data_IF_917258505809
#
_entry.id   IF_917258505809
#
_cell.length_a   1.000
_cell.length_b   1.000
_cell.length_c   1.000
_cell.angle_alpha   90.00
_cell.angle_beta   90.00
_cell.angle_gamma   90.00
#
_symmetry.space_group_name_H-M   'P 1'
#
loop_
_entity.id
_entity.type
_entity.pdbx_description
1 polymer ?
#
# COMPACT_ATOMS: atom_id res chain seq x y z
N UNK A 1 21.22 24.85 14.64
CA UNK A 1 21.60 23.93 13.20
C UNK A 1 20.57 23.40 12.64
N UNK A 2 19.88 23.48 11.62
CA UNK A 2 19.09 22.64 11.19
C UNK A 2 19.52 21.09 10.71
N UNK A 3 19.62 19.98 11.09
CA UNK A 3 19.72 19.07 10.10
C UNK A 3 19.92 18.94 9.08
N UNK A 4 21.35 18.76 8.28
CA UNK A 4 21.14 18.90 6.85
C UNK A 4 20.36 17.79 6.05
N UNK A 5 19.64 18.27 5.36
CA UNK A 5 18.52 17.23 4.35
C UNK A 5 19.84 16.18 3.85
N UNK A 6 19.37 14.92 4.42
CA UNK A 6 20.05 14.04 3.95
C UNK A 6 18.93 13.05 2.46
N UNK A 7 19.91 13.47 1.58
CA UNK A 7 18.94 13.47 0.41
C UNK A 7 18.39 12.22 0.06
N UNK A 8 16.83 12.51 -0.27
CA UNK A 8 16.04 11.12 -0.43
C UNK A 8 16.24 10.28 -1.38
N UNK A 9 16.42 8.85 -1.34
CA UNK A 9 16.48 8.09 -2.34
C UNK A 9 15.44 8.08 -3.45
N UNK A 10 15.46 8.07 -5.05
CA UNK A 10 14.31 7.92 -5.42
C UNK A 10 13.82 6.93 -6.16
N UNK A 11 12.60 6.22 -5.94
CA UNK A 11 12.34 4.60 -6.49
C UNK A 11 11.16 4.63 -7.94
N UNK A 12 11.06 3.72 -8.40
CA UNK A 12 9.77 2.81 -8.67
C UNK A 12 9.19 1.36 -8.19
N UNK A 13 7.84 1.68 -8.07
CA UNK A 13 7.29 1.00 -7.64
C UNK A 13 5.77 0.50 -8.46
N UNK A 14 5.99 -0.15 -9.46
CA UNK A 14 5.25 -0.49 -10.15
C UNK A 14 4.46 -2.12 -9.30
N UNK A 15 3.23 -2.38 -9.26
CA UNK A 15 2.07 -3.20 -8.65
C UNK A 15 1.41 -3.76 -9.30
N UNK A 16 0.62 -5.09 -9.30
CA UNK A 16 -0.09 -5.43 -9.72
C UNK A 16 -1.26 -6.04 -8.92
N UNK A 17 -2.70 -5.65 -8.76
CA UNK A 17 -3.47 -6.46 -7.78
C UNK A 17 -4.49 -6.80 -8.03
N UNK A 18 -4.99 -8.42 -7.78
CA UNK A 18 -5.87 -8.95 -8.65
C UNK A 18 -7.43 -9.15 -7.28
N UNK A 19 -8.40 -8.86 -7.64
CA UNK A 19 -9.24 -9.18 -6.75
C UNK A 19 -10.25 -10.55 -7.15
N UNK A 20 -10.35 -11.30 -6.59
CA UNK A 20 -11.70 -12.22 -7.14
C UNK A 20 -12.75 -12.32 -6.08
N UNK A 21 -13.93 -12.01 -6.23
CA UNK A 21 -15.10 -12.22 -5.74
C UNK A 21 -15.57 -13.73 -5.41
N UNK A 22 -15.35 -14.43 -4.59
CA UNK A 22 -15.82 -15.26 -4.52
C UNK A 22 -17.29 -15.07 -3.79
N UNK A 23 -17.94 -14.87 -2.98
CA UNK A 23 -19.21 -14.28 -2.54
C UNK A 23 -19.58 -12.61 -2.28
N UNK A 24 -20.91 -12.39 -1.49
CA UNK A 24 -21.17 -11.40 -1.32
C UNK A 24 -20.17 -10.73 0.24
N UNK A 25 -19.30 -11.70 0.82
CA UNK A 25 -18.51 -11.56 2.11
C UNK A 25 -17.45 -11.82 2.01
N UNK A 26 -16.71 -12.80 1.17
CA UNK A 26 -15.46 -13.16 0.80
C UNK A 26 -14.96 -13.20 -0.61
N UNK A 27 -13.42 -12.56 -0.10
CA UNK A 27 -12.81 -11.93 -1.65
C UNK A 27 -11.90 -12.47 -1.75
N UNK A 28 -10.81 -13.02 -2.92
CA UNK A 28 -9.27 -13.08 -2.22
C UNK A 28 -8.59 -11.80 -3.25
N UNK A 29 -7.66 -11.97 -2.03
CA UNK A 29 -6.78 -10.91 -3.19
C UNK A 29 -5.34 -11.11 -3.15
N UNK A 30 -5.03 -11.04 -4.49
CA UNK A 30 -3.47 -11.29 -5.16
C UNK A 30 -2.81 -10.24 -5.05
N UNK A 31 -1.26 -9.81 -4.55
CA UNK A 31 -0.73 -8.94 -5.08
C UNK A 31 0.48 -9.53 -5.64
N UNK A 32 1.06 -8.59 -6.87
CA UNK A 32 2.78 -8.37 -6.76
C UNK A 32 3.26 -7.20 -7.23
N UNK A 33 4.42 -6.77 -6.32
CA UNK A 33 4.62 -5.43 -6.11
C UNK A 33 6.11 -5.23 -6.68
N UNK A 34 6.86 -4.37 -6.69
CA UNK A 34 8.46 -4.32 -7.21
C UNK A 34 8.76 -2.96 -6.42
N UNK A 35 9.56 -3.31 -6.46
CA UNK A 35 10.61 -1.88 -6.70
C UNK A 35 12.12 -1.62 -6.77
N UNK A 36 12.34 -0.75 -7.46
CA UNK A 36 13.59 0.00 -7.97
C UNK A 36 14.01 0.55 -7.74
N UNK A 37 15.42 0.46 -7.51
CA UNK A 37 15.82 2.16 -6.97
C UNK A 37 16.48 2.71 -8.52
N UNK A 38 16.37 4.19 -8.97
CA UNK A 38 15.92 4.62 -9.81
C UNK A 38 17.92 5.66 -9.82
N UNK A 39 18.26 5.98 -8.95
CA UNK A 39 19.95 6.67 -8.67
C UNK A 39 20.38 5.44 -8.98
N UNK A 40 21.30 5.47 -10.18
CA UNK A 40 22.40 5.17 -10.32
C UNK A 40 23.80 5.47 -9.56
N UNK A 41 24.30 5.26 -8.63
CA UNK A 41 25.21 5.71 -8.15
C UNK A 41 27.25 5.61 -9.29
N UNK A 42 26.74 6.54 -9.87
CA UNK A 42 27.69 6.64 -11.31
C UNK A 42 29.25 6.60 -10.72
N UNK A 43 29.30 6.26 -9.43
CA UNK A 43 30.97 6.02 -8.85
C UNK A 43 31.24 4.48 -8.09
N UNK A 44 29.95 4.26 -7.49
CA UNK A 44 30.16 2.81 -7.11
C UNK A 44 29.74 1.38 -7.94
N UNK A 45 29.60 1.52 -8.93
CA UNK A 45 28.89 0.55 -9.87
C UNK A 45 28.33 -0.32 -9.29
N UNK A 46 27.36 0.30 -7.93
CA UNK A 46 26.36 -0.85 -7.05
C UNK A 46 25.09 -0.54 -8.10
N UNK A 47 24.75 -2.14 -7.82
CA UNK A 47 23.76 -2.47 -8.33
C UNK A 47 22.23 -2.17 -8.03
N UNK A 48 21.59 -1.36 -9.43
CA UNK A 48 20.36 -0.54 -8.87
C UNK A 48 19.11 -1.57 -8.57
N UNK A 49 19.13 -2.02 -6.96
CA UNK A 49 18.36 -2.78 -6.23
C UNK A 49 16.92 -2.72 -6.91
N UNK A 50 16.61 -4.47 -6.81
CA UNK A 50 14.90 -4.63 -7.49
C UNK A 50 14.60 -5.67 -6.28
N UNK A 51 13.54 -5.43 -5.55
CA UNK A 51 12.42 -6.36 -4.38
C UNK A 51 11.53 -6.90 -5.36
N UNK A 52 10.71 -7.75 -5.08
CA UNK A 52 9.86 -7.99 -5.28
C UNK A 52 8.69 -8.79 -4.18
N UNK A 53 7.60 -8.40 -4.05
CA UNK A 53 6.77 -9.40 -3.34
C UNK A 53 5.41 -9.76 -4.07
N UNK A 54 5.21 -11.41 -3.18
CA UNK A 54 4.09 -11.75 -3.48
C UNK A 54 3.05 -11.54 -2.69
N UNK A 55 2.50 -11.73 -2.29
CA UNK A 55 0.95 -11.96 -1.59
C UNK A 55 -0.24 -12.58 -1.81
N UNK A 56 -0.78 -13.18 -1.23
CA UNK A 56 -2.43 -14.03 -1.24
C UNK A 56 -3.25 -13.48 -0.20
N UNK A 57 -4.37 -13.27 0.19
CA UNK A 57 -5.12 -12.79 0.78
C UNK A 57 -6.62 -13.10 1.22
N UNK A 58 -7.05 -13.22 2.10
CA UNK A 58 -8.68 -13.25 2.01
C UNK A 58 -9.15 -12.68 2.97
N UNK A 59 -9.99 -11.71 1.81
CA UNK A 59 -10.85 -10.50 2.76
C UNK A 59 -12.68 -11.08 3.19
N UNK A 60 -12.92 -10.86 4.46
CA UNK A 60 -14.12 -10.80 4.66
C UNK A 60 -14.53 -9.82 5.09
N UNK A 61 -15.71 -9.25 4.37
CA UNK A 61 -16.59 -8.13 4.40
C UNK A 61 -17.41 -8.68 5.51
N UNK A 62 -17.64 -7.51 6.56
CA UNK A 62 -18.34 -7.29 7.68
C UNK A 62 -19.67 -7.13 7.02
N UNK A 63 -20.97 -7.11 7.90
CA UNK A 63 -22.25 -6.45 7.29
C UNK A 63 -22.07 -4.76 8.02
N UNK A 64 -22.36 -4.02 7.22
CA UNK A 64 -22.56 -2.75 7.29
C UNK A 64 -23.31 -2.70 8.69
N UNK A 65 -22.77 -1.88 10.02
CA UNK A 65 -23.36 -1.11 10.86
C UNK A 65 -24.47 0.00 10.79
N UNK A 66 -23.61 0.26 9.14
CA UNK A 66 -24.40 1.53 9.11
C UNK A 66 -24.65 0.97 7.58
N UNK A 67 -25.85 1.48 6.56
CA UNK A 67 -26.11 1.42 5.88
C UNK A 67 -26.25 3.12 5.32
N UNK A 68 -25.41 3.71 4.65
CA UNK A 68 -25.30 4.69 4.42
C UNK A 68 -25.68 5.02 2.93
N UNK A 69 -26.67 5.41 2.73
CA UNK A 69 -27.07 5.71 0.86
C UNK A 69 -26.19 5.65 -0.30
N UNK A 70 -25.25 5.00 -0.43
CA UNK A 70 -24.20 4.40 -1.48
C UNK A 70 -25.22 4.94 -2.71
N UNK A 71 -24.45 5.51 -3.30
CA UNK A 71 -25.16 5.92 -5.35
C UNK A 71 -24.45 5.41 -5.87
N UNK A 72 -23.05 4.35 -5.83
CA UNK A 72 -22.39 3.83 -6.46
C UNK A 72 -22.86 2.20 -6.94
N UNK A 73 -23.07 2.13 -8.02
CA UNK A 73 -23.07 0.41 -8.72
C UNK A 73 -21.40 -0.28 -8.53
N UNK A 74 -20.54 0.07 -8.40
CA UNK A 74 -19.44 -0.22 -7.50
C UNK A 74 -19.65 -1.05 -6.73
N UNK A 75 -19.66 -2.22 -6.19
CA UNK A 75 -19.80 -3.33 -5.14
C UNK A 75 -18.35 -3.01 -4.29
N UNK A 76 -17.26 -2.81 -4.95
CA UNK A 76 -15.94 -3.11 -4.25
C UNK A 76 -16.33 -1.43 -3.29
N UNK A 77 -16.81 -0.41 -3.51
CA UNK A 77 -17.34 0.45 -3.01
C UNK A 77 -18.30 0.37 -2.40
N UNK A 78 -19.08 -0.35 -1.97
CA UNK A 78 -20.15 -0.81 -0.97
C UNK A 78 -19.51 -1.32 0.02
N UNK A 79 -18.44 -1.70 0.39
CA UNK A 79 -17.74 -2.21 1.40
C UNK A 79 -17.58 -0.82 2.20
N UNK A 80 -17.98 -1.45 3.71
CA UNK A 80 -17.41 -0.42 4.73
C UNK A 80 -16.68 -0.69 6.13
N UNK A 81 -17.14 -2.31 5.97
CA UNK A 81 -15.93 -2.54 7.24
C UNK A 81 -15.59 -4.27 6.34
N UNK A 82 -14.08 -4.35 6.53
CA UNK A 82 -13.68 -5.87 6.34
C UNK A 82 -12.31 -6.00 6.58
N UNK A 83 -12.39 -6.77 6.92
CA UNK A 83 -11.20 -7.91 7.54
C UNK A 83 -10.48 -8.59 7.13
N UNK A 84 -8.97 -8.83 6.75
CA UNK A 84 -8.28 -9.34 5.74
C UNK A 84 -7.11 -10.01 6.81
N UNK A 85 -7.00 -11.04 5.83
CA UNK A 85 -5.45 -12.05 6.54
C UNK A 85 -5.40 -12.98 5.12
N UNK A 86 -3.77 -12.66 5.61
CA UNK A 86 -3.04 -13.12 4.77
C UNK A 86 -1.04 -13.09 4.63
N UNK A 87 -0.55 -13.60 3.94
CA UNK A 87 0.60 -13.84 3.85
C UNK A 87 1.22 -12.90 2.47
N UNK A 88 2.20 -12.65 2.53
CA UNK A 88 3.40 -12.02 1.70
C UNK A 88 4.62 -12.68 1.76
N UNK A 89 5.37 -12.80 0.27
CA UNK A 89 7.04 -13.33 0.75
C UNK A 89 7.23 -12.23 -0.76
N UNK A 90 9.07 -12.06 0.09
CA UNK A 90 9.45 -10.98 -0.40
C UNK A 90 10.96 -11.03 -0.52
N UNK A 91 11.89 -10.73 -1.77
CA UNK A 91 13.07 -11.44 -1.71
C UNK A 91 13.07 -9.92 -2.92
N UNK A 92 14.68 -9.72 -2.52
CA UNK A 92 15.74 -9.40 -3.94
C UNK A 92 15.67 -10.21 -5.47
N UNK A 93 15.39 -9.24 -6.47
CA UNK A 93 15.86 -9.85 -7.74
C UNK A 93 17.20 -9.76 -8.09
N UNK A 94 18.30 -10.21 -8.33
CA UNK A 94 19.12 -10.08 -9.23
C UNK A 94 20.25 -10.98 -8.82
N UNK A 95 21.54 -10.61 -9.37
CA UNK A 95 23.04 -10.86 -8.40
C UNK A 95 23.40 -9.12 -7.26
N UNK A 96 22.73 -9.97 -6.63
CA UNK A 96 22.72 -8.84 -5.30
C UNK A 96 23.92 -9.10 -4.53
N UNK A 97 25.09 -8.10 -3.90
CA UNK A 97 25.93 -9.00 -2.98
C UNK A 97 25.20 -9.61 -1.31
N UNK A 98 23.94 -8.67 -1.14
CA UNK A 98 23.25 -8.87 0.07
C UNK A 98 21.62 -8.89 -0.10
N UNK A 99 21.15 -10.39 -0.68
CA UNK A 99 19.80 -10.66 -1.06
C UNK A 99 18.68 -10.63 0.06
N UNK A 100 18.01 -9.95 0.78
CA UNK A 100 16.70 -9.89 1.84
C UNK A 100 16.20 -11.19 1.47
N UNK A 101 15.64 -11.67 2.10
CA UNK A 101 14.53 -12.15 2.21
C UNK A 101 13.43 -12.43 3.06
N UNK A 102 12.19 -11.86 2.72
CA UNK A 102 11.07 -11.59 3.73
C UNK A 102 9.60 -12.70 4.02
N UNK A 103 9.52 -13.12 4.95
CA UNK A 103 8.40 -13.73 5.15
C UNK A 103 7.22 -12.53 5.95
N UNK A 104 6.11 -12.86 5.49
CA UNK A 104 5.06 -11.64 6.08
C UNK A 104 3.63 -12.55 6.55
N UNK A 105 2.98 -13.02 7.51
CA UNK A 105 1.55 -12.44 8.18
C UNK A 105 1.10 -11.26 8.26
N UNK A 106 0.09 -11.39 7.74
CA UNK A 106 -0.61 -10.00 8.22
C UNK A 106 -2.10 -10.06 8.43
N UNK A 107 -2.85 -9.59 9.56
CA UNK A 107 -3.95 -9.36 9.59
C UNK A 107 -4.53 -7.75 9.78
N UNK A 108 -5.51 -7.56 8.86
CA UNK A 108 -6.00 -6.06 8.39
C UNK A 108 -7.14 -5.84 9.35
N UNK A 109 -7.45 -4.52 9.26
CA UNK A 109 -9.30 -4.10 9.55
C UNK A 109 -9.01 -2.65 8.53
N UNK A 110 -9.96 -2.66 7.59
CA UNK A 110 -10.48 -1.37 7.04
C UNK A 110 -11.75 -1.24 7.27
N UNK A 111 -11.79 0.42 7.82
CA UNK A 111 -13.36 0.66 7.91
C UNK A 111 -13.65 2.46 6.85
N UNK A 112 -14.33 2.37 6.61
CA UNK A 112 -15.13 3.05 5.41
C UNK A 112 -16.01 4.36 5.84
N UNK A 113 -16.14 5.92 5.66
CA UNK A 113 -17.20 6.55 6.67
C UNK A 113 -17.64 7.54 5.23
N UNK A 114 -18.32 8.00 4.81
CA UNK A 114 -18.92 9.27 4.00
C UNK A 114 -19.05 9.84 4.71
N UNK A 115 -18.24 11.71 4.13
CA UNK A 115 -18.02 12.41 4.31
C UNK A 115 -18.73 13.64 3.58
N UNK A 116 -19.37 14.78 4.12
CA UNK A 116 -19.63 15.41 2.94
C UNK A 116 -19.37 15.86 1.70
N UNK A 117 -20.09 16.16 0.74
CA UNK A 117 -19.05 16.74 -0.96
C UNK A 117 -18.60 15.41 -1.37
N UNK A 118 -19.32 13.73 -1.32
CA UNK A 118 -18.79 12.38 -1.77
C UNK A 118 -17.56 12.61 -1.63
N UNK A 119 -16.80 12.67 -0.54
CA UNK A 119 -15.56 12.70 0.15
C UNK A 119 -15.92 11.28 0.88
N UNK A 120 -14.81 10.13 1.71
CA UNK A 120 -14.66 9.52 1.95
C UNK A 120 -13.49 9.21 2.63
N UNK A 121 -13.57 8.63 4.06
CA UNK A 121 -12.66 8.84 4.85
C UNK A 121 -12.49 7.10 5.34
N UNK A 122 -11.75 6.56 4.72
CA UNK A 122 -10.75 5.29 4.64
C UNK A 122 -9.39 5.07 5.87
N UNK A 123 -10.11 4.65 6.87
CA UNK A 123 -9.36 4.11 7.83
C UNK A 123 -8.61 2.76 7.78
N UNK A 124 -7.35 2.45 8.15
CA UNK A 124 -6.97 1.06 7.52
C UNK A 124 -5.76 0.65 8.86
N UNK A 125 -6.07 0.04 9.56
CA UNK A 125 -4.80 -1.01 10.54
C UNK A 125 -4.40 -2.37 10.43
N UNK A 126 -3.60 -2.43 10.42
CA UNK A 126 -2.47 -3.60 9.94
C UNK A 126 -1.32 -4.32 10.66
N UNK A 127 -1.52 -5.36 11.45
CA UNK A 127 -0.94 -6.32 12.15
C UNK A 127 -0.35 -6.43 11.37
N UNK A 128 1.01 -6.60 11.07
CA UNK A 128 2.54 -7.73 10.24
C UNK A 128 3.18 -8.20 11.62
N UNK A 129 3.46 -9.63 11.06
CA UNK A 129 4.40 -10.56 11.87
C UNK A 129 5.46 -10.98 10.66
N UNK A 130 6.28 -10.71 10.72
CA UNK A 130 7.72 -10.49 9.69
C UNK A 130 8.74 -11.33 10.61
N UNK A 131 9.56 -12.02 9.22
CA UNK A 131 10.77 -12.75 9.71
C UNK A 131 11.17 -12.05 8.11
N UNK A 132 12.68 -11.45 8.32
CA UNK A 132 13.25 -10.99 7.35
C UNK A 132 14.75 -11.21 7.88
N UNK A 133 15.86 -11.75 6.71
CA UNK A 133 16.87 -12.56 7.25
C UNK A 133 16.92 -13.40 8.44
N UNK A 134 15.75 -14.35 9.14
CA UNK A 134 15.56 -14.95 10.19
C UNK A 134 15.83 -14.15 11.40
N UNK A 135 15.26 -12.51 10.76
CA UNK A 135 15.05 -12.03 12.26
C UNK A 135 13.94 -11.91 12.20
N UNK A 136 12.93 -12.16 12.95
CA UNK A 136 11.03 -12.01 13.22
C UNK A 136 11.15 -10.26 14.23
N UNK A 137 10.29 -9.94 13.98
CA UNK A 137 8.97 -8.59 14.04
C UNK A 137 8.37 -8.40 14.21
N UNK A 138 7.60 -8.29 14.94
CA UNK A 138 6.13 -7.29 14.98
C UNK A 138 5.57 -5.84 14.63
N UNK A 139 4.91 -5.71 13.61
CA UNK A 139 4.69 -4.10 13.10
C UNK A 139 2.98 -3.62 13.13
N UNK A 140 2.53 -2.37 13.64
CA UNK A 140 1.70 -2.03 13.91
C UNK A 140 1.74 -0.93 12.84
N UNK A 141 0.77 -0.89 11.72
CA UNK A 141 0.92 -0.06 10.27
C UNK A 141 -0.73 0.41 10.56
N UNK A 142 -0.78 1.88 10.80
CA UNK A 142 -2.33 2.71 10.93
C UNK A 142 -1.96 3.36 9.57
N UNK A 143 -3.32 3.57 8.86
CA UNK A 143 -3.03 4.77 8.05
C UNK A 143 -4.64 5.50 7.68
N UNK A 144 -4.43 6.56 7.24
CA UNK A 144 -5.63 7.48 6.84
C UNK A 144 -6.12 7.78 5.55
N UNK A 145 -6.97 7.48 5.03
CA UNK A 145 -6.83 8.01 3.70
C UNK A 145 -8.29 8.88 3.36
N UNK A 146 -8.31 10.01 2.70
CA UNK A 146 -9.04 10.72 2.10
C UNK A 146 -9.19 10.74 0.90
N UNK A 147 -10.00 10.68 0.28
CA UNK A 147 -10.73 9.78 -1.19
C UNK A 147 -12.01 10.66 -2.03
N UNK A 148 -12.15 10.86 -2.63
CA UNK A 148 -13.13 11.65 -3.58
C UNK A 148 -13.61 10.80 -5.09
N UNK A 149 -14.99 10.45 -5.34
CA UNK A 149 -15.31 10.10 -6.44
C UNK A 149 -15.92 11.37 -7.35
N UNK A 150 -15.07 11.18 -8.62
CA UNK A 150 -15.50 12.03 -9.41
C UNK A 150 -14.34 11.88 -10.91
N UNK A 151 -15.36 12.51 -11.55
CA UNK A 151 -15.16 12.22 -13.56
C UNK A 151 -14.03 13.28 -13.44
N UNK A 152 -12.94 12.76 -14.20
CA UNK A 152 -12.15 13.54 -14.89
C UNK A 152 -11.90 13.17 -16.00
N UNK A 153 -11.75 14.10 -17.06
CA UNK A 153 -11.63 13.96 -18.55
C UNK A 153 -12.85 12.83 -19.19
N UNK A 154 -14.15 12.74 -18.88
CA UNK A 154 -15.00 11.94 -18.84
C UNK A 154 -14.76 10.64 -18.48
N UNK A 155 -13.74 10.61 -17.63
CA UNK A 155 -13.40 8.78 -16.91
C UNK A 155 -13.96 9.33 -15.81
N UNK A 156 -14.59 8.27 -14.98
CA UNK A 156 -15.14 8.03 -13.17
C UNK A 156 -13.51 7.64 -13.04
N UNK A 157 -13.34 8.26 -11.66
CA UNK A 157 -11.88 8.42 -11.21
C UNK A 157 -11.54 8.74 -9.55
N UNK A 158 -10.87 8.09 -8.63
CA UNK A 158 -10.87 8.15 -7.25
C UNK A 158 -9.74 9.17 -7.31
N UNK A 159 -9.43 10.48 -7.25
CA UNK A 159 -7.72 10.79 -6.48
C UNK A 159 -7.99 11.25 -4.82
N UNK A 160 -7.16 10.59 -4.45
CA UNK A 160 -6.83 10.49 -2.76
C UNK A 160 -5.51 10.98 -2.46
N UNK A 161 -5.44 11.43 -0.97
CA UNK A 161 -4.77 11.36 -0.27
C UNK A 161 -4.33 10.77 0.93
N UNK A 162 -3.04 10.16 1.39
CA UNK A 162 -3.18 9.02 2.72
C UNK A 162 -1.91 9.49 3.71
N UNK A 163 -1.94 9.20 4.36
CA UNK A 163 -0.54 9.42 5.71
C UNK A 163 -0.54 8.16 6.08
N UNK A 164 0.19 7.49 6.34
CA UNK A 164 0.77 5.90 7.32
C UNK A 164 1.43 5.98 8.40
N UNK A 165 1.33 5.34 9.18
CA UNK A 165 2.60 5.16 10.34
C UNK A 165 2.83 3.66 10.41
N UNK A 166 4.13 3.52 10.97
CA UNK A 166 4.32 2.20 11.04
C UNK A 166 5.26 2.27 12.42
N UNK A 167 4.57 1.63 13.32
CA UNK A 167 5.67 1.31 14.84
C UNK A 167 6.03 0.28 14.89
N UNK A 168 6.47 -0.09 15.24
CA UNK A 168 7.70 -1.69 15.36
C UNK A 168 7.73 -2.16 16.65
N UNK A 169 7.36 -2.91 17.46
CA UNK A 169 7.86 -3.29 18.36
C UNK A 169 8.64 -4.09 19.09
N UNK A 170 9.44 -4.09 18.01
CA UNK A 170 10.67 -5.34 18.76
C UNK A 170 11.66 -3.66 19.13
N UNK A 171 11.39 -2.49 18.21
CA UNK A 171 12.31 -1.07 18.34
C UNK A 171 11.47 -0.73 19.24
N UNK A 172 10.49 -0.60 19.71
CA UNK A 172 9.48 0.12 20.56
C UNK A 172 9.28 1.39 20.28
N UNK A 173 8.94 2.12 18.36
CA UNK A 173 9.18 2.96 18.30
C UNK A 173 8.24 3.00 17.16
N UNK A 174 7.57 4.55 16.49
CA UNK A 174 7.92 4.60 15.37
C UNK A 174 8.56 5.32 14.57
N UNK A 175 8.73 3.87 13.62
CA UNK A 175 10.30 3.66 12.97
C UNK A 175 9.91 4.33 11.17
N UNK A 176 8.44 5.07 10.85
CA UNK A 176 8.15 5.28 9.76
C UNK A 176 7.43 6.24 9.59
N UNK A 177 6.94 7.35 9.14
CA UNK A 177 5.79 7.76 7.81
C UNK A 177 6.26 7.74 6.83
N UNK A 178 4.57 7.42 6.43
CA UNK A 178 4.72 7.65 4.71
C UNK A 178 3.02 8.46 4.73
N UNK A 179 3.72 9.58 3.30
CA UNK A 179 2.71 10.23 3.06
C UNK A 179 1.98 9.88 1.57
N UNK A 180 1.39 9.40 1.04
CA UNK A 180 0.99 9.32 -0.50
C UNK A 180 -0.18 10.17 -0.89
N UNK A 181 0.05 10.39 -2.41
CA UNK A 181 -1.25 11.20 -3.30
C UNK A 181 -1.66 10.42 -4.76
N UNK A 182 -2.49 10.57 -5.24
CA UNK A 182 -2.56 9.48 -6.71
C UNK A 182 -4.06 9.57 -6.81
N UNK A 183 -4.21 9.11 -7.80
CA UNK A 183 -5.80 8.41 -8.52
C UNK A 183 -5.71 7.33 -9.20
N UNK A 184 -7.24 6.78 -8.51
CA UNK A 184 -7.56 5.60 -9.47
C UNK A 184 -8.28 5.84 -10.66
N UNK A 185 -8.12 5.76 -11.73
CA UNK A 185 -8.69 5.53 -12.97
C UNK A 185 -9.42 4.32 -13.17
N UNK A 186 -10.57 4.61 -13.48
CA UNK A 186 -11.54 3.31 -13.55
C UNK A 186 -11.54 3.25 -15.20
N UNK A 187 -10.58 2.57 -15.84
CA UNK A 187 -10.92 1.78 -17.45
C UNK A 187 -11.88 1.27 -17.45
N UNK A 188 -11.74 0.33 -17.32
CA UNK A 188 -13.59 -0.78 -17.83
C UNK A 188 -13.99 -1.36 -15.71
N UNK A 189 -15.61 -2.05 -15.85
CA UNK A 189 -15.84 -2.68 -14.79
C UNK A 189 -14.95 -3.77 -14.23
N UNK A 190 -13.58 -4.38 -14.72
CA UNK A 190 -12.61 -5.29 -14.47
C UNK A 190 -11.11 -4.51 -14.44
N UNK A 191 -10.64 -3.82 -14.85
CA UNK A 191 -9.46 -2.70 -14.97
C UNK A 191 -9.61 -1.21 -14.63
N UNK A 192 -8.61 -1.25 -13.33
CA UNK A 192 -8.40 0.20 -12.78
C UNK A 192 -7.04 0.29 -13.20
N UNK A 193 -6.37 1.36 -12.87
CA UNK A 193 -4.92 2.24 -13.17
C UNK A 193 -4.58 3.28 -11.85
N UNK A 194 -3.72 2.91 -11.06
CA UNK A 194 -3.63 4.01 -9.97
C UNK A 194 -1.82 4.39 -10.11
N UNK A 195 -1.96 5.59 -10.76
CA UNK A 195 -0.16 6.23 -10.75
C UNK A 195 -0.52 7.23 -8.96
N UNK A 196 0.79 6.89 -8.34
CA UNK A 196 0.91 7.55 -7.31
C UNK A 196 2.31 8.07 -7.11
N UNK A 197 2.29 9.34 -6.17
CA UNK A 197 3.60 9.33 -5.69
C UNK A 197 3.46 9.32 -3.87
N UNK A 198 4.60 8.56 -3.70
CA UNK A 198 4.93 8.36 -2.38
C UNK A 198 5.94 9.02 -1.67
N UNK A 199 6.06 9.84 -0.82
CA UNK A 199 6.78 10.16 0.32
C UNK A 199 7.16 9.21 1.91
N UNK A 200 8.09 8.62 2.10
CA UNK A 200 8.37 7.62 3.12
C UNK A 200 9.78 8.43 3.91
N UNK A 201 9.46 9.06 5.42
CA UNK A 201 10.60 10.27 6.67
C UNK A 201 10.81 8.27 7.44
N UNK A 202 11.85 8.46 7.62
CA UNK A 202 12.47 6.96 8.21
C UNK A 202 12.75 8.11 9.50
N UNK A 203 12.18 7.41 10.82
CA UNK A 203 12.47 8.21 11.70
C UNK A 203 13.26 7.47 13.04
N UNK A 204 13.90 7.02 12.97
CA UNK A 204 15.00 6.10 13.79
C UNK A 204 15.99 5.08 13.37
N UNK A 205 16.62 5.51 12.10
CA UNK A 205 17.34 5.22 11.43
C UNK A 205 17.86 5.76 10.84
N UNK A 206 20.09 5.63 10.33
CA UNK A 206 20.62 6.65 9.33
C UNK A 206 20.14 5.90 7.77
N UNK A 207 18.91 5.30 7.94
CA UNK A 207 18.41 5.29 6.62
C UNK A 207 17.64 6.41 5.80
N UNK A 208 18.07 7.20 4.44
CA UNK A 208 17.25 7.84 3.88
C UNK A 208 16.20 8.05 3.92
N UNK A 209 15.68 9.04 3.70
CA UNK A 209 14.25 9.38 3.42
C UNK A 209 14.18 8.61 1.99
N UNK A 210 13.13 8.05 1.34
CA UNK A 210 12.31 7.94 0.17
C UNK A 210 11.44 8.56 -0.72
N UNK A 211 11.51 8.97 -1.85
CA UNK A 211 10.54 9.40 -2.90
C UNK A 211 9.99 8.07 -3.92
N UNK A 212 9.02 8.11 -4.13
CA UNK A 212 9.25 7.05 -4.84
C UNK A 212 7.48 7.53 -5.96
N UNK A 213 7.60 7.18 -7.13
CA UNK A 213 6.58 6.98 -7.96
C UNK A 213 6.21 5.62 -8.06
N UNK A 214 5.10 5.52 -8.02
CA UNK A 214 4.11 4.35 -7.90
C UNK A 214 2.84 3.56 -9.09
N UNK A 215 3.12 2.63 -9.60
CA UNK A 215 1.76 2.49 -10.63
C UNK A 215 1.20 1.17 -10.25
N UNK A 216 -0.33 1.17 -9.88
CA UNK A 216 -0.42 -0.23 -9.78
C UNK A 216 -1.96 -0.85 -10.72
N UNK A 217 -1.64 -1.21 -11.18
CA UNK A 217 -2.70 -2.05 -12.04
C UNK A 217 -3.91 -3.24 -11.15
N UNK A 218 -4.76 -3.08 -11.36
CA UNK A 218 -6.28 -3.53 -10.21
C UNK A 218 -7.05 -4.32 -11.29
N UNK A 219 -6.81 -5.60 -10.87
CA UNK A 219 -8.19 -6.05 -12.18
C UNK A 219 -9.06 -7.30 -10.71
N UNK A 220 -10.54 -6.90 -11.51
CA UNK A 220 -11.29 -7.17 -10.57
C UNK A 220 -11.98 -8.23 -11.57
N UNK A 221 -12.79 -9.21 -10.42
CA UNK A 221 -13.27 -10.22 -11.28
C UNK A 221 -14.49 -11.09 -10.34
#
# INVERSE_FOLDING_TARGET
MLPGAAGASFEFWPAMDAFVKLDDRFRLYFTAAFVRGMEPDATSGEEIYRDVTFGAHLDLTLKPIFRPRLRTSDWERQRYVWVRAGYRYGTTIGEVADPFEEHRGLLEQTGRAPLPSAFWLVERSRLEFRDVDDTSSTRLRFRLTCEREMPIGGRETIPYVNGELYYDFRADALKRQRYQSGVEVILTHRWRIEPYFSYQVEMHSDDEDVAALGLNFKYYR
#
